data_IF_500493270085
#
_entry.id   IF_500493270085
#
_cell.length_a   1.000
_cell.length_b   1.000
_cell.length_c   1.000
_cell.angle_alpha   90.00
_cell.angle_beta   90.00
_cell.angle_gamma   90.00
#
_symmetry.space_group_name_H-M   'P 1'
#
loop_
_entity.id
_entity.type
_entity.pdbx_description
1 polymer ?
#
# COMPACT_ATOMS: atom_id res chain seq x y z
N UNK A 1 46.86 30.05 6.57
CA UNK A 1 46.43 29.54 7.22
C UNK A 1 44.50 29.36 6.19
N UNK A 2 44.62 27.55 5.86
CA UNK A 2 43.43 27.64 5.12
C UNK A 2 42.90 26.56 6.43
N UNK A 3 41.05 27.06 6.16
CA UNK A 3 40.13 26.40 7.12
C UNK A 3 39.89 25.42 6.01
N UNK A 4 39.87 24.47 5.92
CA UNK A 4 38.72 23.42 5.64
C UNK A 4 37.41 23.08 6.08
N UNK A 5 36.21 23.69 6.02
CA UNK A 5 35.48 23.41 6.31
C UNK A 5 34.64 21.76 5.68
N UNK A 6 35.21 21.23 6.78
CA UNK A 6 34.41 19.99 6.28
C UNK A 6 32.74 19.78 6.73
N UNK A 7 31.72 19.64 5.18
CA UNK A 7 30.42 19.23 5.49
C UNK A 7 29.85 18.00 5.63
N UNK A 8 30.05 17.86 6.99
CA UNK A 8 29.56 16.57 7.47
C UNK A 8 27.72 16.43 6.86
N UNK A 9 28.02 15.14 5.37
CA UNK A 9 26.73 14.75 5.45
C UNK A 9 26.20 14.20 6.47
N UNK A 10 25.47 14.84 6.94
CA UNK A 10 24.32 13.57 7.68
C UNK A 10 23.60 12.61 6.69
N UNK A 11 24.38 11.75 7.49
CA UNK A 11 23.89 10.01 7.21
C UNK A 11 22.32 9.66 7.76
N UNK A 12 21.32 10.26 7.25
CA UNK A 12 19.98 9.86 7.41
C UNK A 12 20.18 8.79 7.12
N UNK A 13 20.52 7.70 7.99
CA UNK A 13 20.02 6.06 7.38
C UNK A 13 19.10 5.82 6.63
N UNK A 14 18.92 5.35 5.79
CA UNK A 14 18.21 4.47 4.78
C UNK A 14 17.05 4.06 5.24
N UNK A 15 15.76 4.71 5.18
CA UNK A 15 14.81 4.05 5.72
C UNK A 15 14.09 2.83 5.66
N UNK A 16 14.77 1.91 6.35
CA UNK A 16 14.69 0.02 5.95
C UNK A 16 13.49 0.10 7.19
N UNK A 17 12.24 -0.61 6.63
CA UNK A 17 11.25 -1.10 7.68
C UNK A 17 12.03 -2.32 8.27
N UNK A 18 12.23 -2.85 9.15
CA UNK A 18 12.88 -3.47 9.76
C UNK A 18 12.00 -4.38 10.54
N UNK A 19 11.13 -4.98 10.71
CA UNK A 19 9.97 -5.50 11.47
C UNK A 19 10.04 -7.22 11.63
N UNK A 20 10.80 -7.78 11.88
CA UNK A 20 11.13 -9.36 11.92
C UNK A 20 9.40 -9.93 12.30
N UNK A 21 8.79 -9.74 13.42
CA UNK A 21 8.31 -10.29 13.67
C UNK A 21 7.02 -10.06 13.14
N UNK A 22 6.21 -9.28 12.25
CA UNK A 22 5.06 -8.61 11.21
C UNK A 22 5.43 -9.01 9.82
N UNK A 23 6.78 -9.31 9.60
CA UNK A 23 7.02 -9.85 8.07
C UNK A 23 7.17 -11.38 8.37
N UNK A 24 7.31 -12.19 9.58
CA UNK A 24 6.90 -13.26 9.96
C UNK A 24 5.71 -14.15 9.74
N UNK A 25 4.83 -13.21 10.76
CA UNK A 25 3.30 -13.05 10.80
C UNK A 25 3.14 -12.60 9.55
N UNK A 26 2.62 -11.77 8.55
CA UNK A 26 2.34 -11.62 7.24
C UNK A 26 3.03 -12.63 6.45
N UNK A 27 3.63 -13.23 6.38
CA UNK A 27 4.20 -14.00 5.80
C UNK A 27 3.19 -15.29 5.35
N UNK A 28 2.44 -15.26 7.18
CA UNK A 28 2.06 -16.31 7.30
C UNK A 28 0.53 -16.41 7.22
N UNK A 29 0.01 -15.29 7.20
CA UNK A 29 -1.28 -15.02 6.68
C UNK A 29 -1.69 -14.61 5.52
N UNK A 30 -0.89 -14.19 5.17
CA UNK A 30 -1.29 -13.99 3.59
C UNK A 30 -0.77 -15.32 2.37
N UNK A 31 -0.44 -15.91 2.89
CA UNK A 31 -0.71 -17.68 2.41
C UNK A 31 -2.27 -18.62 3.22
N UNK A 32 -3.12 -17.75 3.50
CA UNK A 32 -4.02 -18.36 3.80
C UNK A 32 -5.26 -17.13 3.75
N UNK A 33 -5.37 -15.94 3.31
CA UNK A 33 -6.52 -14.95 3.11
C UNK A 33 -7.28 -15.48 2.56
N UNK A 34 -8.65 -14.94 3.56
CA UNK A 34 -9.92 -15.16 3.43
C UNK A 34 -10.77 -15.04 1.95
N UNK A 35 -11.23 -16.03 1.25
CA UNK A 35 -11.67 -15.76 -0.36
C UNK A 35 -12.36 -14.03 -0.70
N UNK A 36 -12.83 -13.56 0.60
CA UNK A 36 -13.49 -12.42 0.52
C UNK A 36 -12.37 -11.53 0.35
N UNK A 37 -11.19 -11.35 0.53
CA UNK A 37 -9.99 -10.54 0.95
C UNK A 37 -9.69 -10.92 -0.68
N UNK A 38 -9.39 -11.89 -1.32
CA UNK A 38 -8.85 -12.63 -2.35
C UNK A 38 -9.64 -12.02 -3.59
N UNK A 39 -11.28 -12.02 -3.23
CA UNK A 39 -12.15 -11.44 -4.38
C UNK A 39 -11.79 -10.37 -4.71
N UNK A 40 -11.61 -9.00 -3.19
CA UNK A 40 -11.71 -8.06 -3.42
C UNK A 40 -10.62 -7.38 -3.88
N UNK A 41 -9.00 -8.09 -3.85
CA UNK A 41 -7.52 -8.27 -4.52
C UNK A 41 -8.23 -7.89 -6.20
N UNK A 42 -8.97 -8.70 -6.86
CA UNK A 42 -8.76 -9.58 -7.88
C UNK A 42 -10.30 -8.22 -8.63
N UNK A 43 -11.02 -7.79 -8.02
CA UNK A 43 -11.60 -7.22 -8.16
C UNK A 43 -10.68 -5.19 -8.57
N UNK A 44 -10.36 -4.90 -7.37
CA UNK A 44 -9.12 -3.90 -7.24
C UNK A 44 -8.04 -3.82 -8.55
N UNK A 45 -7.57 -5.21 -9.05
CA UNK A 45 -6.67 -5.16 -10.25
C UNK A 45 -7.61 -5.22 -11.36
N UNK A 46 -8.83 -6.01 -11.77
CA UNK A 46 -9.53 -5.79 -12.89
C UNK A 46 -9.87 -4.28 -13.87
N UNK A 47 -9.17 -4.71 -15.42
CA UNK A 47 -9.33 -3.61 -15.83
C UNK A 47 -7.85 -2.74 -15.90
N UNK A 48 -6.78 -2.76 -15.07
CA UNK A 48 -6.00 -2.29 -15.14
C UNK A 48 -4.91 -2.60 -16.23
N UNK A 49 -4.37 -1.63 -17.05
CA UNK A 49 -3.66 -1.78 -18.04
C UNK A 49 -2.34 -0.80 -18.55
N UNK A 50 -1.42 -0.94 -18.75
CA UNK A 50 -0.45 -0.72 -19.13
C UNK A 50 0.98 -0.81 -17.80
N UNK A 51 1.26 0.39 -17.74
CA UNK A 51 2.58 0.44 -16.43
C UNK A 51 1.84 0.61 -15.70
N UNK A 52 2.28 -0.62 -14.60
CA UNK A 52 1.65 -0.44 -12.91
C UNK A 52 2.58 0.22 -11.65
N UNK A 53 2.55 0.41 -10.59
CA UNK A 53 3.35 0.66 -9.50
C UNK A 53 2.20 0.23 -8.56
N UNK A 54 2.37 -0.89 -7.70
CA UNK A 54 2.48 -1.57 -6.24
C UNK A 54 3.00 -1.02 -5.45
N UNK A 55 2.59 -0.45 -4.46
CA UNK A 55 3.01 0.42 -2.93
C UNK A 55 2.87 -0.84 -1.93
N UNK A 56 3.93 -1.33 -1.32
CA UNK A 56 3.78 -2.37 -0.19
C UNK A 56 3.35 -3.68 -1.10
N UNK A 57 4.20 -4.24 -1.61
CA UNK A 57 3.65 -5.73 -2.48
C UNK A 57 3.83 -7.14 -1.41
N UNK A 58 4.45 -6.69 -0.12
CA UNK A 58 4.12 -7.49 0.71
C UNK A 58 4.50 -8.84 0.57
N UNK A 59 3.95 -9.76 0.53
CA UNK A 59 4.35 -10.80 0.01
C UNK A 59 4.23 -11.42 -1.53
N UNK A 60 3.63 -10.59 -2.22
CA UNK A 60 3.34 -10.41 -4.24
C UNK A 60 2.02 -11.31 -4.50
N UNK A 61 1.21 -11.26 -3.05
CA UNK A 61 -0.18 -11.26 -3.40
C UNK A 61 -1.02 -11.36 -4.72
N UNK A 62 -1.15 -9.88 -5.12
CA UNK A 62 -1.45 -9.41 -6.10
C UNK A 62 -0.90 -9.55 -7.31
N UNK A 63 0.09 -9.95 -7.54
CA UNK A 63 0.88 -10.46 -8.66
C UNK A 63 -0.15 -11.58 -9.47
N UNK A 64 -0.50 -12.70 -8.97
CA UNK A 64 -1.42 -13.67 -9.59
C UNK A 64 -2.49 -13.17 -10.43
N UNK A 65 -2.88 -11.92 -9.74
CA UNK A 65 -4.14 -11.52 -10.53
C UNK A 65 -4.54 -10.42 -11.59
N UNK A 66 -3.06 -9.98 -12.01
CA UNK A 66 -2.80 -9.02 -12.74
C UNK A 66 -3.12 -8.87 -14.05
N UNK A 67 -3.88 -8.29 -14.64
CA UNK A 67 -4.39 -8.77 -16.31
C UNK A 67 -3.97 -8.57 -17.27
N UNK A 68 -3.21 -9.15 -18.37
CA UNK A 68 -2.79 -9.46 -19.48
C UNK A 68 -2.33 -8.16 -20.15
N UNK A 69 -3.11 -7.33 -20.09
CA UNK A 69 -3.39 -5.53 -20.18
C UNK A 69 -2.43 -4.74 -19.42
N UNK A 70 -1.72 -5.14 -18.15
CA UNK A 70 -0.46 -5.00 -17.60
C UNK A 70 0.42 -5.13 -18.52
N UNK A 71 1.46 -4.27 -19.15
CA UNK A 71 2.58 -4.79 -19.30
C UNK A 71 4.40 -4.50 -18.30
N UNK A 72 3.95 -3.83 -17.22
CA UNK A 72 4.77 -4.11 -16.41
C UNK A 72 4.24 -3.62 -14.81
N UNK A 73 4.85 -4.40 -13.67
CA UNK A 73 4.83 -4.09 -12.74
C UNK A 73 5.59 -3.61 -11.87
N UNK A 74 6.00 -2.31 -11.61
CA UNK A 74 7.27 -2.02 -10.19
C UNK A 74 6.78 -2.23 -8.88
N UNK A 75 7.10 -2.89 -8.34
CA UNK A 75 6.46 -3.07 -6.79
C UNK A 75 7.64 -3.08 -5.89
N UNK A 76 7.23 -2.21 -4.62
CA UNK A 76 8.12 -1.42 -3.68
C UNK A 76 7.83 -2.04 -2.83
N UNK A 77 8.70 -2.76 -2.05
CA UNK A 77 8.39 -3.67 -0.55
C UNK A 77 9.27 -2.76 0.44
N UNK A 78 9.55 -2.42 1.32
CA UNK A 78 10.80 -2.29 2.03
C UNK A 78 11.36 -3.22 3.08
N UNK A 79 10.21 -4.11 3.81
CA UNK A 79 10.71 -5.10 4.22
C UNK A 79 11.44 -6.22 3.44
N UNK A 80 12.51 -6.40 4.07
CA UNK A 80 13.65 -7.02 3.17
C UNK A 80 12.75 -8.48 3.03
N UNK A 81 12.63 -9.30 4.28
CA UNK A 81 12.00 -10.39 4.08
C UNK A 81 10.87 -10.90 3.13
N UNK A 82 9.96 -9.72 3.26
CA UNK A 82 8.62 -9.92 2.39
C UNK A 82 8.96 -9.29 0.94
N UNK A 83 9.98 -8.71 0.75
CA UNK A 83 10.64 -8.73 -0.71
C UNK A 83 11.59 -9.78 -1.49
N UNK A 84 12.25 -10.54 -0.05
CA UNK A 84 12.43 -11.88 -1.02
C UNK A 84 11.21 -12.74 -1.37
N UNK A 85 10.38 -12.99 -0.37
CA UNK A 85 9.03 -13.88 -0.72
C UNK A 85 8.32 -12.83 -2.02
N UNK A 86 7.97 -11.67 -2.25
CA UNK A 86 7.43 -11.01 -3.52
C UNK A 86 8.74 -11.70 -4.91
N UNK A 87 9.96 -11.14 -4.73
CA UNK A 87 10.49 -11.82 -5.72
C UNK A 87 10.84 -13.01 -6.24
N UNK A 88 10.47 -14.23 -5.85
CA UNK A 88 10.24 -15.25 -5.96
C UNK A 88 8.84 -15.47 -6.64
N UNK A 89 7.48 -14.93 -5.82
CA UNK A 89 6.23 -14.82 -5.95
C UNK A 89 6.19 -14.12 -7.83
N UNK A 90 7.20 -13.13 -7.65
CA UNK A 90 7.24 -12.49 -9.26
C UNK A 90 7.69 -13.59 -10.74
N UNK A 91 8.95 -14.86 -10.16
CA UNK A 91 8.86 -15.85 -10.88
C UNK A 91 7.77 -16.15 -12.25
N UNK A 92 6.81 -16.19 -10.97
CA UNK A 92 5.50 -17.12 -11.68
C UNK A 92 4.33 -16.16 -12.18
N UNK A 93 4.74 -15.04 -11.68
CA UNK A 93 3.65 -14.05 -12.39
C UNK A 93 3.22 -14.12 -13.55
N UNK A 94 1.81 -13.94 -14.52
CA UNK A 94 1.42 -13.50 -15.52
C UNK A 94 2.34 -12.69 -16.78
N UNK A 95 2.69 -11.66 -16.01
CA UNK A 95 3.46 -10.33 -16.10
C UNK A 95 4.21 -9.97 -15.75
N UNK A 96 5.39 -9.08 -16.45
CA UNK A 96 6.50 -8.68 -16.03
C UNK A 96 6.53 -8.11 -14.63
N UNK A 97 7.34 -7.99 -13.19
CA UNK A 97 7.26 -7.92 -12.23
C UNK A 97 8.33 -7.55 -11.72
N UNK A 98 8.85 -6.98 -11.00
CA UNK A 98 10.53 -5.74 -10.54
C UNK A 98 10.16 -5.76 -9.40
N UNK A 99 10.71 -5.97 -8.31
CA UNK A 99 10.09 -5.80 -6.85
C UNK A 99 11.92 -5.19 -6.56
N UNK A 100 11.84 -3.68 -5.55
CA UNK A 100 12.45 -3.32 -5.61
C UNK A 100 12.37 -2.99 -3.85
N UNK A 101 13.83 -2.97 -3.12
CA UNK A 101 13.28 -2.51 -1.45
C UNK A 101 13.47 -1.33 -0.60
N UNK A 102 12.90 -0.51 -1.84
CA UNK A 102 12.76 1.13 -1.34
C UNK A 102 11.66 1.26 -0.54
N UNK A 103 11.30 1.86 -0.01
CA UNK A 103 10.44 2.71 0.75
C UNK A 103 9.86 3.28 -0.95
N UNK A 104 7.89 4.08 -0.61
CA UNK A 104 8.21 4.71 -1.58
C UNK A 104 8.18 6.23 -1.60
N UNK A 105 8.94 6.34 -0.53
CA UNK A 105 8.99 8.12 -0.42
C UNK A 105 10.25 7.90 -0.87
N UNK A 106 11.59 6.94 -0.93
CA UNK A 106 12.67 6.66 -1.42
C UNK A 106 12.96 6.35 -2.98
N UNK A 107 11.51 5.77 -3.38
CA UNK A 107 11.58 5.62 -5.03
C UNK A 107 11.23 6.40 -5.74
N UNK A 108 12.35 6.18 -6.85
CA UNK A 108 11.60 7.89 -8.00
C UNK A 108 11.68 6.55 -9.26
N UNK A 109 10.60 7.20 -9.67
CA UNK A 109 10.25 6.86 -11.24
C UNK A 109 11.08 7.55 -12.31
N UNK A 110 11.35 6.75 -13.24
CA UNK A 110 11.77 7.31 -14.33
C UNK A 110 10.77 8.07 -15.30
N UNK A 111 9.46 6.97 -15.62
CA UNK A 111 9.02 7.56 -16.34
C UNK A 111 7.41 7.26 -15.57
N UNK A 112 6.21 8.05 -15.93
CA UNK A 112 5.13 8.16 -15.42
C UNK A 112 4.42 6.47 -15.40
N UNK A 113 3.16 6.45 -14.55
CA UNK A 113 2.78 5.39 -14.45
C UNK A 113 1.26 5.36 -14.92
N UNK A 114 0.46 4.51 -15.46
CA UNK A 114 -0.40 4.35 -15.59
C UNK A 114 -1.34 3.96 -14.43
N UNK A 115 -1.33 3.53 -13.58
CA UNK A 115 -1.88 3.45 -12.65
C UNK A 115 -1.08 3.09 -11.77
N UNK A 116 -1.50 2.98 -10.24
CA UNK A 116 -0.88 2.72 -8.84
C UNK A 116 -1.76 2.11 -7.94
N UNK A 117 -1.39 1.40 -7.47
CA UNK A 117 -2.16 0.01 -6.87
C UNK A 117 -1.70 0.49 -5.45
N UNK A 118 -2.54 0.40 -4.62
CA UNK A 118 -2.43 0.71 -2.80
C UNK A 118 -3.58 -0.61 -1.98
N UNK A 119 -3.05 -1.72 -1.63
CA UNK A 119 -3.40 -2.85 -1.20
C UNK A 119 -2.84 -3.17 0.45
N UNK A 120 -3.82 -2.26 1.22
CA UNK A 120 -3.86 -2.39 2.89
C UNK A 120 -2.01 -1.95 3.33
N UNK A 121 -1.58 -1.19 2.22
CA UNK A 121 -0.41 -0.22 3.10
C UNK A 121 -0.92 1.51 3.34
N UNK A 122 -1.87 1.94 2.76
CA UNK A 122 -1.89 3.08 3.25
C UNK A 122 -2.53 3.77 4.18
N UNK A 123 -2.96 2.23 5.17
CA UNK A 123 -3.16 2.37 6.48
C UNK A 123 -1.71 2.03 7.34
N UNK A 124 -0.64 1.95 6.94
CA UNK A 124 0.36 1.27 7.75
C UNK A 124 1.81 2.29 7.55
N UNK A 125 1.48 3.54 6.05
CA UNK A 125 2.59 4.52 5.97
C UNK A 125 2.92 5.42 7.14
N UNK A 126 3.56 6.00 7.58
CA UNK A 126 3.88 7.41 8.33
C UNK A 126 2.93 8.45 7.87
N UNK A 127 3.01 8.57 6.79
CA UNK A 127 2.94 9.97 6.39
C UNK A 127 1.80 9.52 4.98
N UNK A 128 0.35 9.87 4.99
CA UNK A 128 -0.53 9.16 4.30
C UNK A 128 -0.39 10.36 3.01
N UNK A 129 -0.70 11.29 3.45
CA UNK A 129 -0.62 12.57 2.73
C UNK A 129 0.36 13.06 2.31
N UNK A 130 1.63 12.68 2.81
CA UNK A 130 2.60 13.08 1.68
C UNK A 130 3.04 11.52 0.63
N UNK A 131 2.39 10.65 0.85
CA UNK A 131 2.90 8.95 0.24
C UNK A 131 1.41 9.47 -0.66
N UNK A 132 0.46 9.70 -0.86
CA UNK A 132 0.05 10.09 -1.97
C UNK A 132 0.12 11.02 -2.62
N UNK A 133 0.52 12.23 -2.43
CA UNK A 133 1.18 13.80 -3.22
C UNK A 133 2.47 12.83 -4.05
N UNK A 134 2.84 12.13 -3.40
CA UNK A 134 4.12 11.35 -4.24
C UNK A 134 3.86 10.82 -5.22
N UNK A 135 2.75 9.65 -5.25
CA UNK A 135 1.99 9.05 -5.73
C UNK A 135 1.11 9.50 -7.19
N UNK A 136 0.79 10.50 -6.95
CA UNK A 136 0.23 11.62 -7.83
C UNK A 136 1.34 12.18 -8.46
N UNK A 137 2.50 12.19 -7.51
CA UNK A 137 3.11 12.91 -9.03
C UNK A 137 3.94 12.07 -9.98
N UNK A 138 3.79 10.76 -9.96
CA UNK A 138 4.11 9.31 -10.15
C UNK A 138 3.55 9.15 -10.98
N UNK A 139 1.67 9.49 -11.58
CA UNK A 139 1.05 8.99 -12.52
C UNK A 139 1.02 10.21 -13.78
N UNK A 140 0.71 9.67 -14.54
CA UNK A 140 0.71 10.04 -15.84
C UNK A 140 -0.29 11.03 -15.60
N UNK A 141 -1.34 12.15 -16.34
CA UNK A 141 -2.15 12.73 -16.67
C UNK A 141 -3.34 11.66 -16.87
N UNK A 142 -4.59 11.52 -16.02
CA UNK A 142 -5.14 10.83 -16.54
C UNK A 142 -5.40 9.64 -15.77
N UNK A 143 -4.04 9.30 -15.10
CA UNK A 143 -3.54 8.08 -14.44
C UNK A 143 -4.16 7.50 -13.62
N UNK A 144 -4.38 6.51 -13.16
CA UNK A 144 -5.67 5.75 -11.91
C UNK A 144 -5.11 5.16 -10.69
N UNK A 145 -5.49 5.51 -9.25
CA UNK A 145 -5.06 5.23 -8.45
C UNK A 145 -6.23 4.07 -7.80
N UNK A 146 -5.47 2.63 -7.55
CA UNK A 146 -6.57 1.68 -7.33
C UNK A 146 -6.25 1.48 -6.01
N UNK A 147 -7.66 1.04 -4.70
CA UNK A 147 -6.92 1.21 -3.89
C UNK A 147 -7.57 0.20 -2.80
N UNK A 148 -7.07 -0.52 -1.53
CA UNK A 148 -8.27 -1.85 -0.75
C UNK A 148 -7.35 -1.28 0.56
N UNK A 149 -8.35 -0.69 1.58
CA UNK A 149 -7.65 -0.15 2.81
C UNK A 149 -8.67 -0.45 3.92
N UNK A 150 -7.91 -0.63 4.87
CA UNK A 150 -8.61 -0.39 6.45
C UNK A 150 -9.02 0.92 6.37
N UNK A 151 -10.62 1.53 6.70
CA UNK A 151 -10.93 2.39 6.89
C UNK A 151 -11.56 2.77 8.30
N UNK A 152 -11.62 4.06 8.68
CA UNK A 152 -12.00 4.41 10.14
C UNK A 152 -13.48 4.14 9.93
N UNK A 153 -13.88 3.30 10.70
CA UNK A 153 -15.54 3.21 11.13
C UNK A 153 -16.31 4.07 12.08
N UNK A 154 -17.60 4.27 12.25
CA UNK A 154 -18.38 5.12 12.99
C UNK A 154 -18.58 4.36 14.53
N UNK A 155 -19.45 5.05 15.39
CA UNK A 155 -19.85 4.72 16.64
C UNK A 155 -18.82 3.56 17.52
N UNK A 156 -19.27 3.22 18.45
CA UNK A 156 -18.60 1.75 18.78
C UNK A 156 -17.34 1.50 18.16
N UNK A 157 -17.38 0.81 17.25
CA UNK A 157 -16.02 0.34 16.52
C UNK A 157 -15.33 1.11 16.43
N UNK A 158 -15.72 2.89 16.14
CA UNK A 158 -14.37 3.82 16.05
C UNK A 158 -13.62 4.19 16.94
N UNK A 159 -14.15 3.74 18.74
CA UNK A 159 -13.64 3.99 19.57
C UNK A 159 -12.27 2.67 20.09
N UNK A 160 -12.78 1.74 19.68
CA UNK A 160 -11.95 0.55 19.82
C UNK A 160 -10.98 0.57 18.33
N UNK A 161 -11.18 1.02 17.39
CA UNK A 161 -10.04 1.29 16.66
C UNK A 161 -9.29 2.59 16.88
N UNK A 162 -9.88 3.48 17.47
CA UNK A 162 -8.77 4.53 18.09
C UNK A 162 -7.95 3.94 19.29
N UNK A 163 -8.62 3.01 20.27
CA UNK A 163 -7.92 2.42 21.38
C UNK A 163 -7.13 1.66 20.84
N UNK A 164 -6.79 1.00 19.33
CA UNK A 164 -6.38 0.05 18.87
C UNK A 164 -4.45 0.72 18.18
N UNK A 165 -5.45 1.62 17.89
CA UNK A 165 -4.12 2.59 17.02
C UNK A 165 -3.18 3.17 18.32
N UNK A 166 -3.66 3.68 19.70
CA UNK A 166 -3.56 4.13 20.54
C UNK A 166 -2.26 3.24 21.46
N UNK A 167 -2.11 2.10 21.68
CA UNK A 167 -1.86 0.89 21.93
C UNK A 167 -0.74 0.09 21.00
N UNK A 168 -0.12 -1.19 21.24
CA UNK A 168 0.66 -1.88 20.48
C UNK A 168 0.27 -2.60 19.55
N UNK A 169 -1.00 -2.04 18.67
CA UNK A 169 -1.69 -2.74 17.20
C UNK A 169 -0.55 -2.19 16.07
N UNK A 170 -0.36 -0.86 16.65
CA UNK A 170 0.50 -0.33 14.94
C UNK A 170 2.08 -0.70 15.13
N UNK A 171 2.69 -0.98 16.57
CA UNK A 171 3.80 -1.88 16.61
C UNK A 171 3.91 -3.53 15.96
N UNK A 172 2.72 -4.25 16.51
CA UNK A 172 2.98 -5.60 16.16
C UNK A 172 2.46 -5.87 14.38
N UNK A 173 1.84 -4.87 13.83
CA UNK A 173 0.83 -5.01 12.92
C UNK A 173 1.74 -4.30 11.49
N UNK A 174 2.47 -4.35 11.84
CA UNK A 174 3.04 -3.58 10.59
C UNK A 174 2.94 -1.98 10.26
N UNK A 175 2.72 -1.29 11.40
CA UNK A 175 2.58 0.01 11.28
C UNK A 175 1.15 0.39 11.51
N UNK A 176 0.60 -0.62 11.22
CA UNK A 176 -1.27 -0.86 10.79
C UNK A 176 -2.07 0.42 12.09
N UNK A 177 -2.42 1.37 11.02
CA UNK A 177 -3.43 2.49 12.08
C UNK A 177 -4.80 2.27 11.56
N UNK A 178 -5.82 1.56 12.06
CA UNK A 178 -6.83 1.30 11.82
C UNK A 178 -8.11 2.62 11.38
N UNK A 179 -8.40 3.44 11.72
CA UNK A 179 -9.11 4.71 12.20
C UNK A 179 -8.04 5.91 10.98
N UNK A 180 -8.03 5.99 9.64
CA UNK A 180 -7.78 6.43 9.13
C UNK A 180 -8.95 6.71 8.28
N UNK A 181 -8.68 8.11 7.64
CA UNK A 181 -9.93 8.66 6.44
C UNK A 181 -9.17 8.39 5.11
N UNK A 182 -9.22 7.56 4.29
CA UNK A 182 -8.29 7.29 3.28
C UNK A 182 -9.11 8.15 2.32
N UNK A 183 -10.14 8.33 2.77
CA UNK A 183 -10.61 8.74 1.19
C UNK A 183 -10.38 10.20 1.45
N UNK A 184 -10.91 10.70 2.29
CA UNK A 184 -10.15 12.20 2.58
C UNK A 184 -8.46 12.69 2.02
N UNK A 185 -7.92 11.39 2.36
CA UNK A 185 -6.44 11.99 2.49
C UNK A 185 -6.00 11.71 0.65
N UNK A 186 -6.65 11.14 0.00
CA UNK A 186 -6.95 10.47 -1.44
C UNK A 186 -7.32 12.10 -2.23
N UNK A 187 -8.68 12.76 -1.87
CA UNK A 187 -9.21 13.59 -2.04
C UNK A 187 -8.25 14.92 -2.32
N UNK A 188 -7.80 14.79 -0.67
CA UNK A 188 -6.89 15.95 -0.53
C UNK A 188 -5.27 16.05 -0.98
N UNK A 189 -5.16 14.98 -1.68
CA UNK A 189 -4.05 14.78 -2.99
C UNK A 189 -4.21 15.32 -4.00
N UNK A 190 -5.25 15.69 -4.24
CA UNK A 190 -5.62 16.11 -5.33
C UNK A 190 -6.38 15.24 -6.61
N UNK A 191 -6.65 13.53 -6.02
CA UNK A 191 -7.74 12.50 -6.90
C UNK A 191 -9.07 12.86 -6.92
N UNK A 192 -9.09 12.55 -8.01
CA UNK A 192 -10.85 12.83 -8.34
C UNK A 192 -11.79 11.23 -8.22
N UNK A 193 -11.43 11.05 -6.88
CA UNK A 193 -12.62 9.74 -6.52
C UNK A 193 -13.61 9.05 -7.40
N UNK A 194 -13.55 7.64 -8.41
CA UNK A 194 -14.48 7.65 -9.40
C UNK A 194 -15.30 6.57 -8.81
N UNK A 195 -14.79 5.70 -7.85
CA UNK A 195 -15.97 4.60 -7.23
C UNK A 195 -15.42 4.61 -5.83
N UNK A 196 -16.20 4.13 -4.99
CA UNK A 196 -15.73 3.51 -4.00
C UNK A 196 -16.83 3.23 -2.76
N UNK A 197 -16.69 1.95 -2.65
CA UNK A 197 -17.68 1.38 -1.29
C UNK A 197 -17.19 0.78 -0.09
N UNK A 198 -17.59 1.05 1.12
CA UNK A 198 -17.36 -0.06 2.11
C UNK A 198 -17.91 -1.57 2.15
N UNK A 199 -16.66 -2.31 2.39
CA UNK A 199 -17.31 -3.79 2.49
C UNK A 199 -16.72 -4.29 3.97
N UNK A 200 -17.39 -5.16 4.61
CA UNK A 200 -17.16 -5.98 6.15
C UNK A 200 -16.30 -7.02 5.37
N UNK A 201 -14.94 -7.32 5.70
CA UNK A 201 -14.17 -8.58 5.57
C UNK A 201 -14.34 -9.35 6.37
N UNK A 202 -14.47 -9.50 7.84
CA UNK A 202 -15.03 -10.31 8.81
C UNK A 202 -16.82 -9.37 9.62
N UNK A 203 -17.29 -11.00 9.65
CA UNK A 203 -18.80 -10.60 10.34
C UNK A 203 -18.88 -9.70 11.61
N UNK A 204 -19.71 -8.70 11.06
CA UNK A 204 -20.06 -7.35 12.33
C UNK A 204 -20.08 -8.16 13.64
N UNK A 205 -20.37 -9.27 13.98
CA UNK A 205 -20.04 -8.83 15.06
C UNK A 205 -18.79 -9.42 15.66
N UNK A 206 -18.09 -9.50 15.03
CA UNK A 206 -16.46 -9.53 15.75
C UNK A 206 -16.00 -8.53 15.85
N UNK A 207 -15.25 -8.50 16.84
CA UNK A 207 -14.75 -7.19 17.10
C UNK A 207 -13.36 -7.30 16.83
N UNK A 208 -13.22 -6.85 15.52
CA UNK A 208 -12.24 -6.59 14.89
C UNK A 208 -11.70 -4.79 14.26
N UNK A 209 -10.98 -4.17 15.06
CA UNK A 209 -10.62 -3.12 14.13
C UNK A 209 -10.51 -2.79 12.57
N UNK A 210 -9.95 -3.86 12.16
CA UNK A 210 -9.48 -3.82 10.61
C UNK A 210 -10.87 -4.72 9.90
N UNK A 211 -11.83 -5.05 10.60
CA UNK A 211 -13.50 -5.14 9.81
C UNK A 211 -14.18 -4.55 8.43
N UNK A 212 -13.60 -3.02 8.31
CA UNK A 212 -13.92 -2.27 7.59
C UNK A 212 -12.91 -1.93 6.61
N UNK A 213 -12.88 -2.05 5.28
CA UNK A 213 -12.18 -1.89 4.35
C UNK A 213 -13.16 -0.94 3.58
N UNK A 214 -12.29 0.59 3.00
CA UNK A 214 -12.71 0.48 1.40
C UNK A 214 -12.24 -0.16 0.22
N UNK A 215 -12.87 -0.18 -1.06
CA UNK A 215 -12.68 -0.27 -2.28
C UNK A 215 -12.49 0.18 -3.01
N UNK A 216 -11.58 1.03 -3.86
CA UNK A 216 -11.99 2.09 -4.75
C UNK A 216 -10.70 2.62 -5.72
N UNK A 217 -11.39 3.55 -7.16
CA UNK A 217 -10.79 4.12 -7.88
C UNK A 217 -10.80 5.06 -7.74
N UNK A 218 -9.41 6.20 -8.04
CA UNK A 218 -9.54 7.55 -8.21
C UNK A 218 -8.74 7.82 -9.60
N UNK A 219 -9.05 8.99 -9.71
CA UNK A 219 -8.03 9.17 -11.44
C UNK A 219 -7.28 10.63 -11.12
N UNK A 220 -6.44 10.57 -11.65
CA UNK A 220 -5.39 11.99 -11.64
C UNK A 220 -6.16 12.87 -12.78
N UNK A 221 -6.82 14.04 -12.45
CA UNK A 221 -7.29 14.42 -13.46
C UNK A 221 -6.20 14.80 -14.88
N UNK A 222 -6.51 15.40 -16.21
CA UNK A 222 -6.15 15.15 -17.94
C UNK A 222 -5.51 16.38 -16.91
#
# INVERSE_FOLDING_TARGET
MTESGGQERSDRGIGTVNNPFFARLWARMSTREPESILRLRRENLAGLAGRVLEVGAGTGTNFAFYPAAVTEVVAVEPEQRLAVIARRAAETASVPVTVTADTVEEYRARDPFDAVVCSLVLCSVDEPNAVLQQLFSMLRPGGELRYLEHVASGGARARLQRLADATVWPRLLGNCHTHRDTERSIVDAGFEVRAARHEWVLPAWVPMPVSETVIGHAAKPA
#
